data_IF_038904187523
#
_entry.id   IF_038904187523
#
_cell.length_a   1.000
_cell.length_b   1.000
_cell.length_c   1.000
_cell.angle_alpha   90.00
_cell.angle_beta   90.00
_cell.angle_gamma   90.00
#
_symmetry.space_group_name_H-M   'P 1'
#
loop_
_entity.id
_entity.type
_entity.pdbx_description
1 polymer ?
#
# COMPACT_ATOMS: atom_id res chain seq x y z
N UNK A 1 -28.29 7.90 -32.22
CA UNK A 1 -26.95 8.53 -33.53
C UNK A 1 -26.09 7.22 -33.20
N UNK A 2 -25.55 7.28 -34.41
CA UNK A 2 -24.02 6.10 -34.57
C UNK A 2 -22.83 7.11 -34.91
N UNK A 3 -22.49 7.20 -33.59
CA UNK A 3 -20.95 7.44 -33.67
C UNK A 3 -20.66 6.30 -34.56
N UNK A 4 -19.15 6.42 -35.49
CA UNK A 4 -18.49 5.94 -36.06
C UNK A 4 -17.45 4.87 -35.02
N UNK A 5 -17.71 3.73 -34.91
CA UNK A 5 -16.42 3.10 -34.42
C UNK A 5 -15.23 3.02 -35.04
N UNK A 6 -14.44 4.27 -33.85
CA UNK A 6 -13.22 4.67 -34.24
C UNK A 6 -12.43 4.47 -33.37
N UNK A 7 -11.45 4.83 -33.00
CA UNK A 7 -10.13 4.67 -32.00
C UNK A 7 -10.57 5.12 -30.76
N UNK A 8 -10.61 4.25 -29.48
CA UNK A 8 -11.32 5.28 -28.26
C UNK A 8 -9.85 5.91 -27.69
N UNK A 9 -9.41 7.00 -27.76
CA UNK A 9 -8.38 7.74 -26.68
C UNK A 9 -8.50 8.08 -25.34
N UNK A 10 -7.77 7.18 -24.54
CA UNK A 10 -8.36 6.55 -22.85
C UNK A 10 -7.03 7.65 -21.85
N UNK A 11 -6.42 8.35 -21.44
CA UNK A 11 -5.89 8.96 -20.34
C UNK A 11 -5.61 8.19 -19.09
N UNK A 12 -4.38 7.93 -18.61
CA UNK A 12 -4.64 7.83 -17.42
C UNK A 12 -3.94 8.30 -16.90
N UNK A 13 -4.15 9.63 -15.59
CA UNK A 13 -2.96 10.49 -15.10
C UNK A 13 -2.88 9.94 -13.50
N UNK A 14 -1.94 9.88 -13.20
CA UNK A 14 -1.09 9.16 -11.59
C UNK A 14 0.43 10.00 -11.44
N UNK A 15 0.53 10.12 -10.33
CA UNK A 15 1.79 10.50 -9.08
C UNK A 15 2.73 8.78 -9.42
N UNK A 16 1.60 7.84 -9.41
CA UNK A 16 2.25 6.29 -9.03
C UNK A 16 2.44 5.77 -9.83
N UNK A 17 2.97 5.89 -11.10
CA UNK A 17 3.71 5.33 -11.74
C UNK A 17 5.22 5.04 -11.64
N UNK A 18 5.33 3.93 -11.16
CA UNK A 18 6.94 3.74 -9.86
C UNK A 18 6.29 2.71 -9.11
N UNK A 19 7.61 2.64 -8.07
CA UNK A 19 7.23 2.03 -6.97
C UNK A 19 6.45 2.06 -6.20
N UNK A 20 5.13 2.28 -6.30
CA UNK A 20 4.07 2.20 -5.76
C UNK A 20 2.84 1.29 -5.73
N UNK A 21 2.19 0.91 -4.85
CA UNK A 21 1.10 0.04 -4.89
C UNK A 21 -0.03 -0.03 -6.34
N UNK A 22 -0.12 1.13 -6.90
CA UNK A 22 -1.02 1.61 -8.26
C UNK A 22 -0.55 0.68 -8.97
N UNK A 23 1.19 0.68 -9.50
CA UNK A 23 2.01 0.27 -10.23
C UNK A 23 1.63 -1.15 -9.88
N UNK A 24 2.47 -2.02 -8.74
CA UNK A 24 2.05 -3.04 -8.27
C UNK A 24 1.00 -3.87 -8.84
N UNK A 25 -0.01 -3.17 -8.63
CA UNK A 25 -1.88 -3.38 -8.94
C UNK A 25 -1.64 -3.79 -10.46
N UNK A 26 -2.12 -2.62 -11.25
CA UNK A 26 -2.34 -2.10 -12.06
C UNK A 26 -1.45 -2.45 -13.42
N UNK A 27 -0.09 -2.42 -13.00
CA UNK A 27 1.05 -2.14 -14.48
C UNK A 27 0.83 -2.80 -15.73
N UNK A 28 0.41 -3.81 -15.87
CA UNK A 28 0.34 -4.44 -17.15
C UNK A 28 -1.16 -4.37 -17.94
N UNK A 29 -2.21 -3.28 -16.78
CA UNK A 29 -3.46 -2.84 -17.82
C UNK A 29 -3.06 -2.13 -18.76
N UNK A 30 -2.13 -1.07 -18.85
CA UNK A 30 -2.22 -0.26 -19.60
C UNK A 30 -1.71 -0.76 -20.93
N UNK A 31 -1.18 -1.73 -21.11
CA UNK A 31 -0.31 -2.81 -22.18
C UNK A 31 -1.29 -3.40 -22.78
N UNK A 32 -2.40 -3.99 -21.90
CA UNK A 32 -3.56 -4.91 -22.31
C UNK A 32 -4.79 -4.66 -22.80
N UNK A 33 -5.38 -3.68 -22.81
CA UNK A 33 -6.07 -2.82 -23.66
C UNK A 33 -5.96 -3.48 -25.33
N UNK A 34 -7.04 -3.78 -25.82
CA UNK A 34 -7.19 -4.21 -27.26
C UNK A 34 -7.24 -2.38 -28.15
N UNK A 35 -5.52 -2.76 -28.37
CA UNK A 35 -5.46 -1.67 -29.24
C UNK A 35 -6.27 -1.34 -30.99
N UNK A 36 -6.91 -2.54 -31.45
CA UNK A 36 -8.01 -1.94 -32.59
C UNK A 36 -9.27 -1.30 -32.09
N UNK A 37 -9.03 -0.92 -31.19
CA UNK A 37 -10.38 -0.35 -30.29
C UNK A 37 -10.25 0.55 -29.24
N UNK A 38 -9.00 0.89 -28.61
CA UNK A 38 -8.47 1.88 -27.80
C UNK A 38 -6.80 2.01 -27.76
N UNK A 39 -6.61 3.37 -27.62
CA UNK A 39 -5.52 4.04 -27.94
C UNK A 39 -5.11 4.57 -26.44
N UNK A 40 -3.89 3.76 -26.00
CA UNK A 40 -3.48 4.35 -24.52
C UNK A 40 -2.57 5.32 -24.15
N UNK A 41 -3.12 6.27 -23.44
CA UNK A 41 -1.84 7.51 -22.84
C UNK A 41 -1.94 7.22 -21.37
N UNK A 42 -0.54 7.26 -20.93
CA UNK A 42 -0.34 7.19 -19.83
C UNK A 42 0.85 8.87 -19.24
N UNK A 43 -0.30 9.48 -18.53
CA UNK A 43 0.42 10.83 -17.91
C UNK A 43 1.01 10.88 -16.79
N UNK A 44 2.27 10.73 -16.49
CA UNK A 44 3.47 10.78 -15.32
C UNK A 44 3.31 12.27 -14.78
N UNK A 45 2.78 11.74 -13.43
CA UNK A 45 2.65 13.50 -13.06
C UNK A 45 4.34 13.58 -11.46
N UNK A 46 4.78 12.60 -11.91
CA UNK A 46 6.65 11.83 -10.66
C UNK A 46 7.13 12.03 -11.71
N UNK A 47 8.59 12.43 -11.82
CA UNK A 47 9.85 11.90 -12.36
C UNK A 47 9.79 10.34 -12.91
N UNK A 48 10.85 9.92 -13.65
CA UNK A 48 11.21 8.76 -13.47
C UNK A 48 12.36 7.96 -12.61
N UNK A 49 11.82 7.05 -11.59
CA UNK A 49 12.18 7.15 -10.17
C UNK A 49 13.47 5.74 -10.31
N UNK A 50 13.35 4.87 -11.77
CA UNK A 50 14.63 4.50 -12.27
C UNK A 50 14.32 3.04 -11.69
N UNK A 51 13.12 2.66 -11.29
CA UNK A 51 12.53 1.12 -11.25
C UNK A 51 11.97 0.28 -12.14
N UNK A 52 11.89 -0.93 -11.84
CA UNK A 52 11.17 -1.41 -12.93
C UNK A 52 9.72 -1.83 -13.08
N UNK A 53 8.89 -0.92 -12.47
CA UNK A 53 7.63 -0.66 -12.63
C UNK A 53 7.32 0.57 -13.08
N UNK A 54 8.25 1.53 -13.09
CA UNK A 54 8.36 2.74 -14.14
C UNK A 54 8.59 2.31 -15.21
N UNK A 55 10.13 1.44 -15.61
CA UNK A 55 10.63 0.90 -17.20
C UNK A 55 9.09 0.03 -17.64
N UNK A 56 8.77 -1.15 -16.98
CA UNK A 56 7.93 -1.75 -17.42
C UNK A 56 6.21 -0.77 -18.07
N UNK A 57 6.03 0.32 -16.88
CA UNK A 57 4.42 0.85 -17.54
C UNK A 57 5.24 1.18 -18.99
N UNK A 58 6.47 2.12 -18.76
CA UNK A 58 7.11 2.97 -20.07
C UNK A 58 7.10 1.81 -21.61
N UNK A 59 7.13 1.38 -21.30
CA UNK A 59 7.36 -0.36 -22.16
C UNK A 59 5.88 -0.85 -22.74
N UNK A 60 4.89 -1.07 -21.88
CA UNK A 60 3.61 -1.87 -22.17
C UNK A 60 2.72 -1.04 -22.66
N UNK A 61 2.63 0.65 -22.28
CA UNK A 61 1.50 1.03 -22.49
C UNK A 61 2.09 1.80 -23.93
N UNK A 62 1.01 2.17 -24.86
CA UNK A 62 1.36 2.91 -26.08
C UNK A 62 1.60 4.03 -26.31
N UNK A 63 1.21 5.14 -25.25
CA UNK A 63 1.84 6.28 -25.53
C UNK A 63 2.37 6.87 -23.80
N UNK A 64 3.38 6.72 -23.30
CA UNK A 64 3.69 7.22 -21.97
C UNK A 64 4.75 8.62 -22.03
N UNK A 65 3.95 9.45 -21.33
CA UNK A 65 4.16 10.66 -21.18
C UNK A 65 4.54 11.33 -19.90
N UNK A 66 5.87 11.98 -20.18
CA UNK A 66 6.44 12.81 -18.42
C UNK A 66 6.22 13.35 -18.68
N UNK A 67 5.03 14.10 -17.71
CA UNK A 67 4.67 15.61 -17.53
C UNK A 67 4.78 16.34 -16.08
N UNK A 68 5.94 15.25 -15.12
CA UNK A 68 6.15 15.80 -13.91
C UNK A 68 6.78 16.73 -13.79
N UNK A 69 7.44 18.16 -14.59
CA UNK A 69 8.10 19.14 -14.68
C UNK A 69 7.42 20.36 -15.12
N UNK A 70 6.05 20.01 -15.54
CA UNK A 70 4.85 20.74 -16.47
C UNK A 70 4.03 21.10 -15.33
N UNK A 71 3.59 22.39 -15.74
CA UNK A 71 2.08 23.23 -14.60
C UNK A 71 1.08 22.74 -15.31
N UNK A 72 0.36 22.61 -14.42
CA UNK A 72 -1.00 21.77 -14.55
C UNK A 72 -1.93 22.19 -15.66
N UNK A 73 -2.17 23.80 -16.22
CA UNK A 73 -2.89 24.13 -17.47
C UNK A 73 -2.08 23.61 -18.69
N UNK A 74 -0.51 23.31 -18.93
CA UNK A 74 0.38 23.53 -19.44
C UNK A 74 -0.26 21.16 -19.68
N UNK A 75 -0.52 20.42 -18.37
CA UNK A 75 -1.16 19.33 -18.76
C UNK A 75 -2.48 18.72 -19.38
N UNK A 76 -3.12 19.94 -18.54
CA UNK A 76 -4.88 19.86 -18.95
C UNK A 76 -4.65 20.18 -20.87
N UNK A 77 -3.97 21.19 -21.25
CA UNK A 77 -3.72 21.75 -22.68
C UNK A 77 -3.06 20.62 -23.33
N UNK A 78 -2.39 19.84 -22.84
CA UNK A 78 -1.59 18.71 -23.68
C UNK A 78 -2.76 17.49 -23.38
N UNK A 79 -3.48 17.44 -22.74
CA UNK A 79 -4.44 16.49 -22.77
C UNK A 79 -5.81 16.84 -23.71
N UNK A 80 -5.66 18.20 -24.33
CA UNK A 80 -6.99 18.12 -25.04
C UNK A 80 -6.64 18.02 -26.57
N UNK A 81 -4.89 18.50 -26.45
CA UNK A 81 -4.55 18.88 -28.21
C UNK A 81 -4.08 17.18 -28.44
N UNK A 82 -3.81 15.79 -27.09
CA UNK A 82 -3.98 14.74 -27.56
C UNK A 82 -4.92 14.16 -27.61
N UNK A 83 -6.48 15.21 -27.51
CA UNK A 83 -8.37 14.64 -27.64
C UNK A 83 -8.51 13.40 -26.62
N UNK A 84 -8.02 13.44 -25.87
CA UNK A 84 -8.42 12.08 -25.03
C UNK A 84 -9.80 11.98 -24.28
N UNK A 85 -10.28 10.92 -24.78
CA UNK A 85 -12.03 11.42 -24.60
C UNK A 85 -11.86 10.31 -23.47
N UNK A 86 -11.56 9.74 -22.47
CA UNK A 86 -12.07 9.39 -21.30
C UNK A 86 -10.57 9.48 -20.87
N UNK A 87 -10.44 10.36 -19.67
CA UNK A 87 -9.13 10.93 -18.43
C UNK A 87 -10.03 10.35 -17.06
N UNK A 88 -8.99 9.34 -17.22
CA UNK A 88 -8.88 8.58 -15.99
C UNK A 88 -7.91 8.48 -14.58
N UNK A 89 -8.51 9.81 -13.67
CA UNK A 89 -7.48 9.88 -12.14
C UNK A 89 -7.59 8.69 -11.30
N UNK A 90 -6.24 8.41 -11.22
CA UNK A 90 -5.56 7.56 -10.62
C UNK A 90 -4.83 7.26 -9.20
N UNK A 91 -5.48 9.04 -9.05
CA UNK A 91 -4.72 9.77 -7.28
C UNK A 91 -5.88 10.05 -6.93
N UNK A 92 -7.11 10.46 -6.96
CA UNK A 92 -8.50 11.22 -6.26
C UNK A 92 -7.46 12.15 -5.20
N UNK A 93 -7.39 11.61 -4.17
CA UNK A 93 -6.96 12.84 -2.50
C UNK A 93 -5.78 12.37 -2.29
N UNK A 94 -4.91 11.42 -2.90
CA UNK A 94 -3.34 10.35 -2.26
C UNK A 94 -2.53 12.22 -2.62
N UNK A 95 -0.78 11.72 -2.36
CA UNK A 95 -0.32 12.63 -2.12
C UNK A 95 0.43 12.38 -3.70
N UNK A 96 0.60 13.67 -4.19
CA UNK A 96 0.59 13.88 -5.55
C UNK A 96 -0.11 14.05 -6.57
N UNK A 97 -1.24 13.92 -6.37
CA UNK A 97 -2.27 14.32 -6.82
C UNK A 97 -2.68 15.73 -7.49
N UNK A 98 -2.67 16.00 -8.16
CA UNK A 98 -2.79 17.50 -9.38
C UNK A 98 -3.79 17.80 -9.78
N UNK A 99 -5.37 17.22 -8.82
CA UNK A 99 -6.75 17.26 -9.58
C UNK A 99 -7.57 18.31 -10.36
N UNK A 100 -6.78 19.90 -10.09
CA UNK A 100 -6.92 21.04 -10.93
C UNK A 100 -6.68 20.76 -11.92
N UNK A 101 -5.89 19.48 -12.60
CA UNK A 101 -5.90 19.14 -14.61
C UNK A 101 -7.40 19.00 -14.54
N UNK A 102 -8.30 17.94 -13.58
CA UNK A 102 -9.54 17.67 -13.72
C UNK A 102 -10.00 19.07 -13.72
N UNK A 103 -10.05 20.14 -13.00
CA UNK A 103 -10.98 21.07 -12.75
C UNK A 103 -10.63 21.99 -13.62
N UNK A 104 -10.20 21.78 -14.58
CA UNK A 104 -10.10 22.48 -15.72
C UNK A 104 -10.70 21.75 -17.13
N UNK A 105 -11.38 20.12 -17.00
CA UNK A 105 -11.97 19.91 -17.92
C UNK A 105 -11.56 19.53 -19.37
N UNK A 106 -10.04 19.13 -19.65
CA UNK A 106 -9.71 18.94 -20.76
C UNK A 106 -9.82 17.41 -21.50
N UNK A 107 -10.93 16.68 -21.17
CA UNK A 107 -11.69 15.71 -21.90
C UNK A 107 -13.06 15.63 -21.22
N UNK A 108 -14.01 15.08 -22.48
CA UNK A 108 -15.49 15.30 -22.03
C UNK A 108 -15.78 14.37 -21.58
N UNK A 109 -15.13 13.20 -20.64
CA UNK A 109 -15.65 12.36 -19.98
C UNK A 109 -14.54 12.40 -18.35
N UNK A 110 -14.81 12.35 -17.57
CA UNK A 110 -13.31 12.57 -17.15
C UNK A 110 -14.15 11.09 -15.90
N UNK A 111 -13.10 10.35 -15.36
CA UNK A 111 -13.13 8.88 -14.33
C UNK A 111 -12.37 9.17 -13.03
N UNK A 112 -12.81 8.74 -11.66
CA UNK A 112 -12.32 8.23 -10.44
C UNK A 112 -12.07 7.14 -10.77
N UNK A 113 -10.91 6.13 -10.50
CA UNK A 113 -10.35 4.86 -10.12
C UNK A 113 -9.44 4.29 -9.79
N UNK A 114 -9.45 3.56 -8.93
CA UNK A 114 -8.52 2.90 -7.52
C UNK A 114 -7.66 3.70 -6.43
N UNK A 115 -7.05 5.09 -7.10
CA UNK A 115 -6.16 5.65 -6.32
C UNK A 115 -6.13 5.89 -4.98
N UNK A 116 -8.11 6.51 -5.18
CA UNK A 116 -7.96 6.59 -3.64
C UNK A 116 -10.29 6.50 -3.63
N UNK A 117 -9.86 5.54 -2.07
CA UNK A 117 -11.00 4.67 -1.97
C UNK A 117 -12.53 5.43 -1.38
N UNK A 118 -13.40 6.48 -2.16
CA UNK A 118 -13.96 7.08 -1.98
C UNK A 118 -14.28 8.08 -3.16
N UNK A 119 -15.69 8.62 -2.75
CA UNK A 119 -16.11 10.04 -3.74
C UNK A 119 -15.10 10.72 -3.43
N UNK A 120 -15.18 11.51 -4.96
CA UNK A 120 -13.77 12.63 -5.21
C UNK A 120 -15.00 14.14 -4.23
N UNK A 121 -16.16 14.22 -4.38
CA UNK A 121 -16.92 15.23 -4.36
C UNK A 121 -16.64 15.91 -5.04
N UNK A 122 -16.28 16.13 -5.96
CA UNK A 122 -16.04 16.83 -7.37
C UNK A 122 -17.25 17.14 -8.50
N UNK A 123 -17.37 18.26 -9.05
CA UNK A 123 -18.67 18.56 -9.79
C UNK A 123 -17.72 18.47 -11.09
N UNK A 124 -17.02 18.00 -11.27
CA UNK A 124 -15.54 17.50 -12.24
C UNK A 124 -15.41 16.14 -12.59
N UNK A 125 -15.74 15.64 -12.13
CA UNK A 125 -15.54 14.01 -12.14
C UNK A 125 -16.96 13.55 -12.30
N UNK A 126 -17.53 13.05 -13.70
CA UNK A 126 -18.26 12.21 -14.21
C UNK A 126 -19.16 11.08 -13.36
N UNK A 127 -17.75 10.00 -13.52
CA UNK A 127 -18.02 8.53 -13.32
C UNK A 127 -16.98 7.94 -11.99
N UNK A 128 -17.23 7.25 -11.38
CA UNK A 128 -16.68 6.04 -10.37
C UNK A 128 -16.53 4.85 -10.81
N UNK A 129 -15.27 4.66 -11.25
CA UNK A 129 -15.32 2.91 -11.22
C UNK A 129 -15.15 2.17 -9.77
N UNK A 130 -16.06 0.99 -9.80
CA UNK A 130 -16.44 0.64 -8.57
C UNK A 130 -16.80 -0.77 -8.83
N UNK A 131 -17.81 -1.42 -7.69
CA UNK A 131 -18.42 -2.79 -7.82
C UNK A 131 -19.92 -2.74 -6.59
N UNK A 132 -20.83 -3.78 -6.73
CA UNK A 132 -21.78 -3.93 -6.11
C UNK A 132 -21.39 -4.10 -4.59
N UNK A 133 -20.16 -4.94 -4.46
CA UNK A 133 -19.86 -4.88 -2.87
C UNK A 133 -19.53 -3.84 -2.34
N UNK A 134 -18.45 -3.12 -3.19
CA UNK A 134 -17.44 -1.78 -2.79
C UNK A 134 -18.40 -0.63 -2.52
N UNK A 135 -19.10 -0.49 -3.08
CA UNK A 135 -19.76 0.55 -3.34
C UNK A 135 -21.63 0.15 -3.83
N UNK A 136 -22.40 -0.24 -2.96
CA UNK A 136 -23.52 -0.53 -3.42
C UNK A 136 -24.20 0.36 -3.84
N UNK A 137 -25.31 0.01 -4.86
CA UNK A 137 -26.07 0.64 -5.67
C UNK A 137 -27.18 2.02 -4.44
N UNK A 138 -27.41 1.28 -3.54
CA UNK A 138 -28.40 1.48 -2.80
C UNK A 138 -27.71 2.69 -1.85
N UNK A 139 -26.45 3.13 -2.20
CA UNK A 139 -25.61 3.77 -1.82
C UNK A 139 -25.16 5.12 -2.49
N UNK A 140 -25.16 4.44 -3.51
CA UNK A 140 -24.96 5.82 -4.75
C UNK A 140 -25.39 7.23 -4.05
N UNK A 141 -26.36 7.74 -3.57
CA UNK A 141 -26.45 9.26 -2.99
C UNK A 141 -25.49 9.25 -2.16
N UNK A 142 -24.28 9.03 -1.71
CA UNK A 142 -22.80 9.70 -0.98
C UNK A 142 -22.12 9.83 -2.05
N UNK A 143 -22.24 9.55 -2.81
CA UNK A 143 -21.13 9.63 -4.15
C UNK A 143 -21.50 11.32 -5.18
N UNK A 144 -20.95 12.05 -5.50
CA UNK A 144 -21.37 12.73 -6.61
C UNK A 144 -20.84 12.61 -7.92
N UNK A 145 -19.86 11.51 -8.24
CA UNK A 145 -19.63 10.74 -9.56
C UNK A 145 -21.13 9.47 -9.47
N UNK A 146 -21.45 9.65 -10.59
CA UNK A 146 -22.18 8.11 -11.25
C UNK A 146 -21.39 7.04 -11.31
N UNK A 147 -21.87 5.44 -10.41
CA UNK A 147 -21.02 4.34 -10.19
C UNK A 147 -20.93 3.62 -11.43
N UNK A 148 -20.02 2.90 -11.75
CA UNK A 148 -20.07 2.30 -12.78
C UNK A 148 -18.95 0.94 -12.32
N UNK A 149 -20.66 0.17 -12.60
CA UNK A 149 -20.04 -1.46 -11.77
C UNK A 149 -19.21 -2.31 -12.42
N UNK A 150 -17.78 -2.64 -12.30
CA UNK A 150 -17.67 -3.85 -12.82
C UNK A 150 -18.25 -5.04 -12.67
N UNK A 151 -18.19 -6.36 -13.12
CA UNK A 151 -18.78 -7.23 -13.20
C UNK A 151 -18.59 -8.13 -11.71
N UNK A 152 -17.29 -7.90 -11.50
CA UNK A 152 -16.81 -8.99 -10.35
C UNK A 152 -16.24 -8.24 -9.21
N UNK A 153 -15.27 -7.70 -9.21
CA UNK A 153 -14.50 -6.92 -8.32
C UNK A 153 -14.07 -5.38 -9.54
N UNK A 154 -13.89 -4.78 -8.54
CA UNK A 154 -13.37 -2.70 -9.22
C UNK A 154 -11.83 -3.33 -9.09
N UNK A 155 -11.15 -3.95 -8.06
CA UNK A 155 -9.80 -4.00 -7.18
C UNK A 155 -8.88 -4.59 -8.54
N UNK A 156 -8.50 -4.60 -9.28
CA UNK A 156 -6.99 -5.08 -10.30
C UNK A 156 -6.08 -5.49 -9.60
N UNK A 157 -5.66 -6.78 -9.29
CA UNK A 157 -4.38 -7.24 -8.89
C UNK A 157 -3.82 -8.23 -10.06
N UNK A 158 -2.27 -7.92 -10.17
CA UNK A 158 -1.99 -7.86 -11.57
C UNK A 158 -0.18 -9.04 -11.04
N UNK A 159 -0.77 -9.99 -9.93
CA UNK A 159 -0.32 -10.88 -9.64
C UNK A 159 0.07 -12.48 -10.57
N UNK A 160 -0.64 -12.22 -11.49
CA UNK A 160 -0.22 -13.38 -12.74
C UNK A 160 1.03 -12.98 -13.33
N UNK A 161 1.39 -12.26 -13.92
CA UNK A 161 2.07 -11.44 -14.78
C UNK A 161 3.62 -10.84 -13.84
N UNK A 162 3.03 -10.75 -12.72
CA UNK A 162 4.57 -10.32 -11.63
C UNK A 162 4.78 -11.25 -10.91
N UNK A 163 4.11 -12.20 -9.91
CA UNK A 163 4.53 -12.96 -9.12
C UNK A 163 4.52 -14.85 -8.93
N UNK A 164 4.98 -14.93 -10.80
CA UNK A 164 4.52 -16.41 -11.21
C UNK A 164 5.86 -17.09 -10.49
N UNK A 165 6.82 -16.68 -9.84
CA UNK A 165 7.50 -17.39 -8.92
C UNK A 165 6.81 -17.71 -7.49
N UNK A 166 6.14 -16.98 -6.90
CA UNK A 166 4.90 -17.44 -5.72
C UNK A 166 4.28 -18.45 -6.03
N UNK A 167 4.08 -18.55 -7.54
CA UNK A 167 3.40 -20.21 -8.41
C UNK A 167 4.65 -21.45 -8.71
N UNK A 168 5.89 -21.09 -8.60
CA UNK A 168 6.58 -21.95 -8.54
C UNK A 168 6.61 -22.86 -7.57
N UNK A 169 6.89 -24.41 -7.71
CA UNK A 169 7.23 -25.20 -6.05
C UNK A 169 8.04 -25.05 -6.02
N UNK A 170 9.31 -25.47 -6.53
CA UNK A 170 10.78 -25.04 -6.72
C UNK A 170 11.26 -23.64 -5.50
N UNK A 171 10.24 -22.46 -5.58
CA UNK A 171 10.59 -21.64 -4.84
C UNK A 171 9.69 -21.16 -3.48
N UNK A 172 9.75 -22.60 -3.29
CA UNK A 172 8.80 -22.28 -1.62
C UNK A 172 9.97 -21.99 -0.46
N UNK A 173 9.76 -20.81 -0.10
CA UNK A 173 10.24 -19.81 1.00
C UNK A 173 9.83 -20.41 2.10
N UNK A 174 10.74 -20.56 3.35
CA UNK A 174 10.52 -20.88 4.78
C UNK A 174 10.06 -20.14 5.52
N UNK A 175 9.94 -20.64 7.07
CA UNK A 175 9.40 -19.22 7.79
C UNK A 175 10.78 -18.62 8.42
N UNK A 176 11.50 -20.17 8.79
CA UNK A 176 13.21 -19.67 8.63
C UNK A 176 13.75 -18.26 8.24
N UNK A 177 13.34 -18.61 7.00
CA UNK A 177 13.84 -17.12 5.89
C UNK A 177 13.39 -15.57 6.68
N UNK A 178 12.02 -16.14 6.88
CA UNK A 178 11.86 -14.14 7.58
C UNK A 178 11.26 -14.26 9.53
N UNK A 179 12.76 -14.82 9.77
CA UNK A 179 12.87 -15.51 11.51
C UNK A 179 11.49 -15.78 12.28
N UNK A 180 10.77 -16.29 11.30
CA UNK A 180 9.57 -17.04 12.18
C UNK A 180 9.34 -18.22 12.88
N UNK A 181 8.85 -17.80 13.95
CA UNK A 181 8.86 -19.63 14.62
C UNK A 181 8.16 -20.59 13.98
N UNK A 182 8.65 -21.88 13.41
CA UNK A 182 7.44 -22.94 12.94
C UNK A 182 6.58 -23.64 13.77
N UNK A 183 6.79 -23.62 15.05
CA UNK A 183 6.03 -23.86 15.95
C UNK A 183 4.68 -23.52 16.24
N UNK A 184 4.41 -22.07 15.64
CA UNK A 184 3.61 -21.51 16.10
C UNK A 184 2.50 -20.99 14.82
N UNK A 185 1.17 -21.02 14.91
CA UNK A 185 0.45 -20.19 14.14
C UNK A 185 0.81 -18.73 13.79
N UNK A 186 0.48 -18.15 12.96
CA UNK A 186 1.20 -16.73 12.09
C UNK A 186 0.24 -15.92 11.84
N UNK A 187 -0.26 -15.30 12.67
CA UNK A 187 -1.67 -14.20 12.35
C UNK A 187 -0.28 -13.19 11.17
N UNK A 188 -0.94 -12.61 10.46
CA UNK A 188 -0.76 -11.23 9.82
C UNK A 188 -1.12 -9.92 9.90
N UNK A 189 -0.74 -9.12 9.46
CA UNK A 189 -1.59 -7.95 9.44
C UNK A 189 -0.65 -6.96 8.62
N UNK A 190 -0.32 -6.69 7.14
CA UNK A 190 0.52 -6.08 6.28
C UNK A 190 -0.45 -4.34 5.98
N UNK A 191 -1.07 -4.27 7.05
CA UNK A 191 -1.11 -2.86 6.80
C UNK A 191 -0.67 -1.67 7.66
N UNK A 192 -0.51 -0.03 6.71
CA UNK A 192 -0.04 0.68 7.14
C UNK A 192 -0.35 0.99 8.46
N UNK A 193 0.48 1.80 9.66
CA UNK A 193 -0.01 2.04 11.31
C UNK A 193 -1.23 2.74 11.11
N UNK A 194 -1.56 3.63 10.49
CA UNK A 194 -2.21 5.01 10.72
C UNK A 194 -3.80 3.92 10.45
N UNK A 195 -3.82 2.80 9.90
CA UNK A 195 -4.59 2.17 9.48
C UNK A 195 -5.65 0.79 10.77
N UNK A 196 -4.21 1.12 11.87
CA UNK A 196 -4.53 0.22 13.20
C UNK A 196 -5.17 1.49 14.40
N UNK A 197 -6.25 1.33 14.77
CA UNK A 197 -7.31 1.97 15.73
C UNK A 197 -6.41 0.96 17.54
N UNK A 198 -6.76 1.64 18.55
CA UNK A 198 -6.56 1.00 19.90
C UNK A 198 -7.67 -0.18 19.90
N UNK A 199 -8.81 -0.54 19.28
CA UNK A 199 -9.82 -1.49 19.56
C UNK A 199 -9.48 -2.14 18.87
N UNK A 200 -9.31 -2.36 17.68
CA UNK A 200 -8.87 -3.21 16.99
C UNK A 200 -7.14 -4.13 17.29
N UNK A 201 -6.70 -3.18 17.93
CA UNK A 201 -5.34 -3.51 18.17
C UNK A 201 -5.92 -4.67 19.73
N UNK A 202 -6.37 -3.92 20.13
CA UNK A 202 -7.14 -4.75 21.69
C UNK A 202 -8.08 -6.10 21.12
N UNK A 203 -8.45 -5.93 20.44
CA UNK A 203 -9.35 -7.15 19.96
C UNK A 203 -7.87 -8.34 19.12
N UNK A 204 -7.24 -7.71 18.67
CA UNK A 204 -6.04 -9.14 17.94
C UNK A 204 -5.30 -9.45 19.45
N UNK A 205 -4.96 -8.66 20.47
CA UNK A 205 -4.57 -9.02 21.94
C UNK A 205 -5.30 -9.78 22.58
N UNK A 206 -6.79 -9.59 22.69
CA UNK A 206 -7.87 -10.66 23.07
C UNK A 206 -8.04 -11.98 22.13
N UNK A 207 -7.69 -11.63 21.09
CA UNK A 207 -7.22 -13.37 20.08
C UNK A 207 -6.11 -14.10 20.59
N UNK A 208 -4.68 -13.36 20.41
CA UNK A 208 -3.56 -13.67 21.02
C UNK A 208 -3.62 -14.14 22.19
N UNK A 209 -4.09 -14.06 23.37
CA UNK A 209 -4.44 -14.30 24.86
C UNK A 209 -5.65 -15.85 24.65
N UNK A 210 -6.33 -16.02 23.52
CA UNK A 210 -6.67 -17.08 23.58
C UNK A 210 -6.22 -18.45 22.79
N UNK A 211 -5.56 -18.12 21.55
CA UNK A 211 -4.77 -18.64 21.13
C UNK A 211 -3.10 -18.52 21.48
N UNK A 212 -2.78 -19.47 22.55
CA UNK A 212 -1.43 -19.16 23.48
C UNK A 212 0.02 -19.34 22.43
N UNK A 213 -0.43 -20.58 21.66
CA UNK A 213 0.75 -21.33 20.95
C UNK A 213 0.48 -20.40 19.08
N UNK A 214 0.61 -19.10 19.37
CA UNK A 214 0.69 -17.85 18.62
C UNK A 214 1.22 -17.17 18.45
N UNK A 215 1.35 -16.43 17.35
CA UNK A 215 2.08 -15.53 17.41
C UNK A 215 1.27 -13.75 16.32
N UNK A 216 1.71 -12.91 16.15
CA UNK A 216 1.34 -11.52 15.45
C UNK A 216 2.62 -10.95 14.57
N UNK A 217 2.47 -11.15 12.95
CA UNK A 217 3.15 -10.51 12.34
C UNK A 217 3.15 -8.84 11.50
N UNK A 218 3.61 -8.24 12.06
CA UNK A 218 3.03 -6.87 11.24
C UNK A 218 4.27 -6.21 10.71
N UNK A 219 3.56 -5.29 9.53
CA UNK A 219 4.99 -4.72 9.03
C UNK A 219 5.68 -3.81 10.16
N UNK A 220 7.08 -3.55 9.73
CA UNK A 220 7.92 -2.68 10.05
C UNK A 220 7.70 -1.04 10.02
N UNK A 221 7.12 -0.28 11.14
CA UNK A 221 7.47 1.47 11.32
C UNK A 221 8.24 1.56 11.90
N UNK A 222 8.96 3.23 11.45
CA UNK A 222 9.68 4.03 11.86
C UNK A 222 9.37 4.28 13.24
N UNK A 223 10.61 4.63 14.08
CA UNK A 223 10.14 4.65 15.23
C UNK A 223 10.35 6.05 16.11
N UNK A 224 8.98 6.92 16.22
CA UNK A 224 8.76 8.20 16.49
C UNK A 224 9.82 8.56 17.73
N UNK A 225 10.76 8.83 17.86
CA UNK A 225 11.48 9.46 18.60
C UNK A 225 13.11 9.16 18.42
N UNK A 226 14.22 9.69 18.99
CA UNK A 226 15.82 9.76 18.57
C UNK A 226 16.05 9.01 20.14
N UNK A 227 16.82 8.14 19.42
CA UNK A 227 17.47 6.42 20.40
C UNK A 227 17.68 5.18 19.24
N UNK A 228 19.14 5.33 19.60
CA UNK A 228 19.78 4.24 18.26
C UNK A 228 18.83 2.90 18.32
N UNK A 229 18.68 2.97 16.70
CA UNK A 229 19.42 1.78 16.23
C UNK A 229 19.00 0.31 16.76
N UNK A 230 17.55 0.18 16.94
CA UNK A 230 17.29 -1.26 16.16
C UNK A 230 15.26 -1.75 15.99
N UNK A 231 14.92 -1.79 15.11
CA UNK A 231 13.91 -2.26 14.74
C UNK A 231 13.69 -3.62 14.94
N UNK A 232 12.34 -4.06 15.60
CA UNK A 232 12.35 -5.56 16.51
C UNK A 232 10.85 -6.25 15.36
N UNK A 233 10.76 -7.54 15.42
CA UNK A 233 9.31 -8.12 14.80
C UNK A 233 9.09 -8.21 16.18
N UNK A 234 8.00 -7.29 16.22
CA UNK A 234 6.84 -7.99 17.33
C UNK A 234 5.56 -8.77 18.17
N UNK A 235 6.45 -10.06 18.49
CA UNK A 235 5.75 -11.30 18.45
C UNK A 235 5.60 -11.45 19.63
N UNK A 236 4.28 -10.74 20.22
CA UNK A 236 3.36 -10.03 21.20
C UNK A 236 2.71 -11.54 21.64
N UNK A 237 3.42 -12.93 22.66
CA UNK A 237 2.87 -13.81 23.02
C UNK A 237 2.14 -13.79 24.17
N UNK A 238 1.11 -14.19 24.47
CA UNK A 238 0.19 -13.81 25.36
C UNK A 238 0.60 -14.53 27.46
N UNK A 239 1.16 -13.98 27.42
CA UNK A 239 1.71 -13.36 29.04
C UNK A 239 0.75 -12.95 29.78
N UNK A 240 0.19 -13.16 31.02
CA UNK A 240 -0.54 -12.67 31.30
C UNK A 240 0.18 -11.74 32.70
N UNK A 241 0.08 -10.34 32.70
CA UNK A 241 -0.71 -9.19 33.89
C UNK A 241 -1.08 -8.17 33.64
N UNK A 242 -1.98 -7.35 33.96
CA UNK A 242 -2.09 -5.96 34.56
C UNK A 242 -2.47 -4.87 33.33
N UNK A 243 -3.15 -4.15 33.16
CA UNK A 243 -3.31 -2.78 31.92
C UNK A 243 -2.33 -1.63 32.58
N UNK A 244 -1.75 -1.13 31.18
CA UNK A 244 -1.15 0.19 31.01
C UNK A 244 -1.08 -0.20 29.58
N UNK A 245 -1.94 0.78 28.49
CA UNK A 245 -1.87 0.58 26.95
C UNK A 245 -1.08 1.34 26.61
N UNK A 246 -0.33 0.83 25.57
CA UNK A 246 0.81 1.62 24.79
C UNK A 246 2.01 1.28 25.51
N UNK A 247 2.43 2.02 26.54
CA UNK A 247 4.21 2.16 26.72
C UNK A 247 4.56 0.79 27.36
N UNK A 248 4.01 -0.32 27.47
CA UNK A 248 4.50 -1.52 28.31
C UNK A 248 4.47 -2.46 27.25
N UNK A 249 3.63 -2.10 26.12
CA UNK A 249 3.35 -3.56 24.94
C UNK A 249 4.97 -3.95 24.40
N UNK A 250 5.49 -2.60 24.12
CA UNK A 250 6.80 -2.55 23.64
C UNK A 250 7.72 -3.15 24.16
N UNK A 251 7.71 -3.12 25.67
CA UNK A 251 8.86 -4.17 26.39
C UNK A 251 8.93 -5.25 26.82
N UNK A 252 7.58 -6.55 26.29
CA UNK A 252 7.16 -7.67 26.76
C UNK A 252 7.23 -8.58 25.07
N UNK A 253 7.49 -7.66 24.36
CA UNK A 253 7.50 -8.56 22.96
C UNK A 253 8.63 -8.99 22.67
N UNK A 254 8.44 -10.38 22.61
CA UNK A 254 9.95 -11.14 22.14
C UNK A 254 10.30 -11.28 20.77
N UNK A 255 11.71 -10.40 20.99
CA UNK A 255 11.87 -9.59 19.47
C UNK A 255 13.18 -11.23 18.89
N UNK A 256 12.67 -11.76 17.57
CA UNK A 256 13.75 -12.63 16.85
C UNK A 256 14.15 -11.44 15.67
N UNK A 257 15.03 -12.15 15.19
CA UNK A 257 15.99 -11.51 13.85
C UNK A 257 16.28 -12.42 12.72
N UNK A 258 16.60 -11.92 11.44
CA UNK A 258 17.15 -12.32 10.30
C UNK A 258 17.82 -11.55 9.29
N UNK A 259 18.96 -11.36 8.97
CA UNK A 259 19.79 -12.16 8.04
C UNK A 259 19.77 -12.92 7.03
N UNK A 260 20.42 -12.73 6.13
CA UNK A 260 21.09 -14.34 5.46
C UNK A 260 22.75 -13.36 5.07
N UNK A 261 23.80 -14.06 4.58
CA UNK A 261 25.08 -14.26 3.91
C UNK A 261 25.04 -14.03 2.77
N UNK A 262 25.08 -12.57 2.69
CA UNK A 262 26.27 -13.12 1.19
C UNK A 262 25.55 -13.01 -0.26
N UNK A 263 24.52 -12.63 -0.76
CA UNK A 263 24.11 -12.02 -1.98
C UNK A 263 23.27 -11.11 -2.58
N UNK A 264 24.04 -9.83 -2.96
CA UNK A 264 22.91 -8.86 -2.98
C UNK A 264 21.12 -8.85 -3.83
N UNK A 265 20.59 -8.55 -2.40
CA UNK A 265 19.63 -8.03 -2.24
C UNK A 265 19.48 -7.33 -0.70
N UNK A 266 18.58 -6.38 -0.24
CA UNK A 266 18.93 -5.27 0.29
C UNK A 266 18.26 -5.64 2.29
N UNK A 267 19.16 -4.86 3.31
CA UNK A 267 19.14 -4.83 4.69
C UNK A 267 18.02 -5.65 5.46
N UNK A 268 18.47 -6.63 5.91
CA UNK A 268 17.85 -7.75 6.83
C UNK A 268 18.95 -8.24 8.00
N UNK A 269 18.67 -8.24 8.96
CA UNK A 269 19.76 -8.69 10.34
C UNK A 269 19.69 -9.70 11.49
N UNK A 270 20.22 -10.95 11.63
CA UNK A 270 20.00 -11.59 12.62
C UNK A 270 20.94 -11.72 13.51
N UNK A 271 20.43 -11.84 15.27
CA UNK A 271 21.85 -13.03 15.56
C UNK A 271 21.30 -14.00 16.38
N UNK A 272 22.03 -15.11 16.95
CA UNK A 272 21.41 -15.95 17.66
C UNK A 272 22.47 -15.01 19.23
N UNK A 273 22.23 -16.05 20.50
CA UNK A 273 22.90 -17.11 20.73
C UNK A 273 22.14 -17.23 22.24
N UNK A 274 22.33 -18.61 22.74
CA UNK A 274 22.73 -19.56 24.31
C UNK A 274 22.16 -18.80 25.41
N UNK A 275 22.23 -19.46 26.07
CA UNK A 275 21.50 -19.11 27.75
C UNK A 275 22.99 -19.22 28.63
N UNK A 276 22.93 -18.14 29.21
CA UNK A 276 23.52 -18.33 30.42
C UNK A 276 22.83 -17.96 31.78
N UNK A 277 22.38 -18.82 32.64
CA UNK A 277 22.22 -18.60 34.53
C UNK A 277 23.52 -17.85 34.88
N UNK A 278 23.38 -16.28 35.57
CA UNK A 278 23.87 -16.38 36.66
C UNK A 278 22.98 -15.22 38.19
N UNK A 279 23.73 -15.49 39.44
CA UNK A 279 22.77 -14.81 40.22
C UNK A 279 23.20 -13.05 40.36
N UNK A 280 22.71 -12.90 41.32
CA UNK A 280 23.39 -11.33 42.50
C UNK A 280 22.60 -10.38 41.97
N UNK A 281 22.02 -9.26 42.80
CA UNK A 281 21.57 -9.55 44.88
C UNK A 281 21.29 -8.51 45.11
N UNK A 282 20.43 -8.67 46.17
CA UNK A 282 20.01 -7.27 46.74
C UNK A 282 20.80 -6.38 47.08
N UNK A 283 20.53 -5.00 46.85
CA UNK A 283 20.91 -3.64 47.79
C UNK A 283 19.84 -3.04 48.27
N UNK A 284 20.17 -2.35 49.39
CA UNK A 284 19.30 -1.82 49.94
C UNK A 284 20.22 -0.07 49.68
N UNK A 285 19.10 0.95 49.91
CA UNK A 285 19.63 2.48 50.12
C UNK A 285 18.47 2.78 51.16
N UNK A 286 18.96 3.77 51.98
CA UNK A 286 17.84 4.36 53.12
C UNK A 286 17.65 5.39 53.05
N UNK A 287 16.31 5.74 54.14
CA UNK A 287 15.42 6.92 53.81
C UNK A 287 16.93 7.78 54.55
N UNK A 288 16.38 9.11 53.93
CA UNK A 288 17.07 10.58 54.75
C UNK A 288 16.35 10.93 55.70
N UNK A 289 17.28 12.00 56.79
CA UNK A 289 15.96 12.31 57.62
C UNK A 289 17.16 13.64 58.12
N UNK A 290 17.00 14.59 57.71
CA UNK A 290 16.92 16.08 58.77
C UNK A 290 17.63 17.48 58.09
N UNK A 291 16.65 18.14 58.89
CA UNK A 291 16.41 19.67 57.76
C UNK A 291 17.72 20.83 58.95
N UNK A 292 17.32 21.93 58.98
CA UNK A 292 16.93 23.05 58.61
C UNK A 292 17.13 23.35 56.87
#
# INVERSE_FOLDING_TARGET
>A
MNVKVGDLEVGYVSSDFGNHPLSHLMGSVFGMHNRENVEVFCYALSPNDGTEWRHRTQFEAEHFIDVSAMSSDMIAKLINEDKIQILINLNGYTKGARNEIFAMQPAPIQVSYMGFPGTTGATYIDYLVTDEFVSPTRFSHIYSEKLVHLPHCYFVNDYKQKNLDVLDPTLQHKRSDYGLPEDKFIFACFNQLYKMDPEIFNTWCNILKRVPNSALWLLRFPCCRRGNETARICCCTGGASRPNYFHRCCHEARAYQAQCVGRSISRHAIMQCTYHRDRYSVGRFANGDQAP
#
